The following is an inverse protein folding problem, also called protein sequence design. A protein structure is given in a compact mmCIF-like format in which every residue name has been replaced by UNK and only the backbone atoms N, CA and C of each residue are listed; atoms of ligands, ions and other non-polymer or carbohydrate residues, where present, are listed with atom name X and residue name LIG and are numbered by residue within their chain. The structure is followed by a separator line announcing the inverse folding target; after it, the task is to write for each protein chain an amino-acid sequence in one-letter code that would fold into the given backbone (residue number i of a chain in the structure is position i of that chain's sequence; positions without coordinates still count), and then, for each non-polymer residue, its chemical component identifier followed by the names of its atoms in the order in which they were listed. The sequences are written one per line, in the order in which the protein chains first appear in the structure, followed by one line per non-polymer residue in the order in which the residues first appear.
data_IF_676049303826
#
_entry.id   IF_676049303826
#
_cell.length_a   1.000
_cell.length_b   1.000
_cell.length_c   1.000
_cell.angle_alpha   90.00
_cell.angle_beta   90.00
_cell.angle_gamma   90.00
#
_symmetry.space_group_name_H-M   'P 1'
#
loop_
_entity.id
_entity.type
_entity.pdbx_description
1 polymer ?
#
# COMPACT_ATOMS: atom_id res chain seq x y z
N UNK A 1 -14.18 8.15 -6.98
CA UNK A 1 -14.04 6.73 -6.70
C UNK A 1 -13.92 6.64 -5.59
N UNK A 2 -14.24 5.38 -4.79
CA UNK A 2 -14.10 5.31 -3.52
C UNK A 2 -12.28 4.98 -3.13
N UNK A 3 -11.73 6.13 -1.95
CA UNK A 3 -10.41 5.81 -1.49
C UNK A 3 -9.78 4.14 -1.27
N UNK A 4 -10.78 3.43 -1.32
CA UNK A 4 -10.62 1.38 -0.82
C UNK A 4 -10.45 1.18 -2.60
N UNK A 5 -11.40 1.14 -3.19
CA UNK A 5 -11.40 1.06 -4.76
C UNK A 5 -10.27 1.01 -5.02
N UNK A 6 -9.69 2.44 -5.04
CA UNK A 6 -8.47 2.66 -5.44
C UNK A 6 -7.33 2.13 -4.80
N UNK A 7 -7.44 1.88 -3.89
CA UNK A 7 -5.54 1.24 -3.10
C UNK A 7 -5.93 -0.25 -3.25
N UNK A 8 -7.25 -0.87 -3.63
CA UNK A 8 -7.59 -2.05 -3.86
C UNK A 8 -6.36 -3.13 -4.10
N UNK A 9 -5.78 -2.67 -5.65
CA UNK A 9 -4.52 -3.61 -6.04
C UNK A 9 -3.39 -3.16 -5.29
N UNK A 10 -3.13 -2.15 -4.49
CA UNK A 10 -2.01 -2.13 -3.67
C UNK A 10 -2.41 -2.85 -2.72
N UNK A 11 -3.48 -2.89 -1.87
CA UNK A 11 -3.77 -4.03 -0.65
C UNK A 11 -3.21 -5.55 -1.08
N UNK A 12 -3.71 -5.76 -1.98
CA UNK A 12 -4.74 -6.99 -2.78
C UNK A 12 -2.87 -7.62 -2.73
N UNK A 13 -1.92 -7.01 -3.63
CA UNK A 13 -0.47 -7.13 -3.72
C UNK A 13 0.35 -7.13 -2.54
N UNK A 14 0.02 -5.99 -1.76
CA UNK A 14 0.78 -6.22 -0.23
C UNK A 14 0.57 -7.78 0.36
N UNK A 15 -0.80 -8.01 0.41
CA UNK A 15 -1.35 -9.33 1.33
C UNK A 15 -0.87 -10.57 0.19
N UNK A 16 -0.39 -10.76 -1.01
CA UNK A 16 0.04 -11.37 -1.76
C UNK A 16 1.28 -11.70 -1.97
N UNK A 17 2.56 -11.01 -1.32
CA UNK A 17 3.39 -10.65 -0.80
C UNK A 17 3.63 -11.55 0.72
N UNK A 18 2.95 -10.94 1.37
CA UNK A 18 2.44 -11.75 2.79
C UNK A 18 2.52 -12.96 2.54
N UNK A 19 1.38 -13.23 2.13
CA UNK A 19 1.10 -15.01 1.90
C UNK A 19 2.22 -15.39 1.07
N UNK A 20 3.02 -15.08 0.60
CA UNK A 20 4.39 -15.72 -0.06
C UNK A 20 3.86 -15.95 -1.31
N UNK A 21 2.76 -15.57 -2.19
CA UNK A 21 2.07 -16.00 -2.95
C UNK A 21 2.70 -15.07 -4.44
N UNK A 22 3.62 -13.74 -3.90
CA UNK A 22 4.43 -13.08 -5.00
C UNK A 22 5.71 -12.73 -4.53
N UNK A 23 6.65 -12.89 -5.03
CA UNK A 23 7.74 -12.36 -4.58
C UNK A 23 8.27 -10.73 -4.05
N UNK A 24 8.57 -10.14 -2.72
CA UNK A 24 8.99 -8.93 -2.69
C UNK A 24 9.33 -8.10 -4.03
N UNK A 25 10.02 -8.24 -4.65
CA UNK A 25 10.84 -7.16 -5.80
C UNK A 25 9.29 -7.37 -6.99
N UNK A 26 8.86 -8.20 -7.39
CA UNK A 26 7.57 -8.13 -8.27
C UNK A 26 6.07 -7.22 -7.16
N UNK A 27 6.14 -7.55 -6.44
CA UNK A 27 5.36 -7.00 -5.19
C UNK A 27 5.93 -5.23 -5.09
N UNK A 28 6.68 -5.17 -5.16
CA UNK A 28 7.27 -3.20 -5.15
C UNK A 28 7.07 -2.89 -6.61
N UNK A 29 7.30 -3.38 -7.59
CA UNK A 29 7.30 -2.95 -8.64
C UNK A 29 5.95 -2.64 -9.07
N UNK A 30 4.75 -3.94 -8.65
CA UNK A 30 3.68 -3.46 -9.12
C UNK A 30 3.40 -2.46 -8.36
N UNK A 31 3.50 -1.67 -6.74
CA UNK A 31 3.10 -1.00 -6.00
C UNK A 31 3.83 0.44 -6.59
N UNK A 32 4.80 0.70 -6.98
CA UNK A 32 5.83 1.75 -7.82
C UNK A 32 4.76 2.24 -8.59
N UNK A 33 4.30 0.92 -10.24
CA UNK A 33 3.31 1.72 -11.30
C UNK A 33 2.08 2.41 -10.40
N UNK A 34 1.57 1.69 -9.59
CA UNK A 34 0.20 1.97 -8.63
C UNK A 34 0.51 3.05 -8.00
N UNK A 35 1.20 3.49 -7.28
CA UNK A 35 1.75 5.00 -6.75
C UNK A 35 1.64 6.19 -7.64
N UNK A 36 2.66 5.91 -8.47
CA UNK A 36 2.30 6.62 -10.02
C UNK A 36 1.36 7.11 -10.47
N UNK A 37 0.39 6.19 -10.34
CA UNK A 37 -1.06 6.18 -10.99
C UNK A 37 -1.93 6.86 -10.21
N UNK A 38 -2.30 6.75 -9.00
CA UNK A 38 -3.10 6.80 -7.97
C UNK A 38 -3.22 7.77 -6.90
N UNK A 39 -1.78 7.93 -6.55
CA UNK A 39 -1.34 9.01 -5.71
C UNK A 39 -2.21 10.86 -6.03
N UNK A 40 -1.77 11.02 -7.48
CA UNK A 40 -2.46 11.88 -7.74
C UNK A 40 -4.12 12.04 -7.29
N UNK A 41 -4.65 11.12 -7.88
CA UNK A 41 -5.79 10.79 -7.39
C UNK A 41 -6.69 10.92 -5.99
N UNK A 42 -5.61 9.85 -5.18
CA UNK A 42 -6.47 9.14 -4.08
C UNK A 42 -6.54 11.02 -3.09
N UNK A 43 -6.08 12.32 -3.15
CA UNK A 43 -6.53 12.80 -2.33
C UNK A 43 -7.84 13.72 -2.77
N UNK A 44 -8.06 13.59 -4.20
CA UNK A 44 -9.66 14.27 -4.41
C UNK A 44 -10.70 12.91 -3.95
N UNK A 45 -10.22 11.49 -3.85
CA UNK A 45 -11.12 10.83 -3.72
C UNK A 45 -11.67 10.77 -2.13
N UNK A 46 -10.39 11.20 -1.62
CA UNK A 46 -10.65 11.69 -0.18
C UNK A 46 -11.57 12.82 -0.01
N UNK A 47 -11.70 13.77 -0.38
CA UNK A 47 -12.74 14.33 -0.55
C UNK A 47 -13.96 14.20 -0.41
N UNK A 48 -14.37 12.93 -1.47
CA UNK A 48 -16.10 12.68 -2.05
C UNK A 48 -15.89 11.35 -1.11
N UNK A 49 -15.86 11.07 0.52
CA UNK A 49 -16.38 10.29 1.48
C UNK A 49 -15.62 10.49 2.62
N UNK A 50 -17.02 10.09 3.89
CA UNK A 50 -15.78 10.64 5.01
C UNK A 50 -14.79 10.57 5.94
N UNK A 51 -14.34 11.03 6.47
CA UNK A 51 -13.25 11.23 7.34
C UNK A 51 -12.59 9.76 7.99
N UNK A 52 -13.91 9.15 8.30
CA UNK A 52 -13.52 7.99 9.48
C UNK A 52 -13.33 6.51 8.40
N UNK A 53 -14.10 6.92 6.90
CA UNK A 53 -13.64 6.11 5.77
C UNK A 53 -12.40 6.13 5.07
N UNK A 54 -11.60 7.77 4.83
CA UNK A 54 -10.58 7.64 4.66
C UNK A 54 -9.66 6.92 5.80
N UNK A 55 -9.85 7.55 7.21
CA UNK A 55 -8.96 6.81 8.12
C UNK A 55 -8.99 5.47 8.49
N UNK A 56 -9.87 4.89 7.76
CA UNK A 56 -9.98 3.36 7.87
C UNK A 56 -9.22 2.21 6.64
N UNK A 57 -9.28 3.10 5.54
CA UNK A 57 -7.86 2.94 4.21
C UNK A 57 -7.06 3.21 4.65
N UNK A 58 -6.64 4.68 5.54
CA UNK A 58 -5.10 5.00 5.71
C UNK A 58 -3.94 3.86 6.77
N UNK A 59 -5.38 3.58 7.98
CA UNK A 59 -5.11 2.45 8.80
C UNK A 59 -4.56 1.49 8.01
N UNK A 60 -5.78 0.65 7.54
CA UNK A 60 -5.12 -0.98 6.58
C UNK A 60 -4.11 -0.89 5.90
N UNK A 61 -3.34 0.41 5.13
CA UNK A 61 -2.10 0.72 4.42
C UNK A 61 -1.47 0.68 5.13
N UNK A 62 -1.49 1.42 6.65
CA UNK A 62 -0.15 1.36 7.28
C UNK A 62 0.40 -0.13 7.76
N UNK A 63 -1.07 -0.90 8.59
CA UNK A 63 -0.81 -2.06 9.32
C UNK A 63 0.23 -2.83 8.04
N UNK A 64 -0.59 -2.75 6.89
CA UNK A 64 -0.15 -3.47 5.70
C UNK A 64 1.59 -3.22 5.57
N UNK A 65 1.89 -2.22 5.72
CA UNK A 65 3.29 -1.32 5.40
C UNK A 65 4.21 -2.16 6.82
N UNK A 66 3.66 -1.85 7.82
CA UNK A 66 4.65 -2.44 9.24
C UNK A 66 4.26 -4.61 9.17
N UNK A 67 3.32 -4.82 8.50
CA UNK A 67 3.89 -6.23 8.38
C UNK A 67 4.70 -6.26 7.01
N UNK A 68 4.65 -5.88 6.32
CA UNK A 68 5.55 -6.48 4.97
C UNK A 68 7.38 -5.90 5.51
N UNK A 69 7.40 -4.65 6.35
CA UNK A 69 9.08 -4.45 6.85
C UNK A 69 8.97 -4.99 7.93
N UNK A 70 8.10 -6.03 8.52
CA UNK A 70 8.55 -7.19 9.70
C UNK A 70 9.05 -8.53 9.29
N UNK A 71 8.58 -8.76 7.79
CA UNK A 71 9.01 -9.93 7.25
C UNK A 71 10.55 -9.80 7.38
N UNK A 72 11.19 -11.48 7.36
CA UNK A 72 12.24 -12.02 7.36
C UNK A 72 12.72 -11.55 6.32
N UNK A 73 14.15 -10.85 6.47
CA UNK A 73 15.18 -10.36 4.98
C UNK A 73 16.01 -11.24 4.71
N UNK A 74 15.24 -13.01 5.66
CA UNK A 74 16.62 -13.68 4.78
C UNK A 74 15.62 -14.49 3.35
N UNK A 75 14.35 -14.52 3.61
CA UNK A 75 13.75 -14.74 2.50
C UNK A 75 12.95 -13.92 1.05
N UNK A 76 13.27 -12.56 1.36
CA UNK A 76 12.85 -11.66 0.76
C UNK A 76 13.60 -10.85 0.59
N UNK A 77 13.55 -10.01 -0.80
CA UNK A 77 14.63 -8.75 -0.44
C UNK A 77 14.40 -7.78 0.21
N UNK A 78 15.02 -6.93 1.01
CA UNK A 78 14.78 -6.41 2.50
C UNK A 78 14.90 -4.88 1.54
N UNK A 79 14.87 -4.87 0.54
CA UNK A 79 15.22 -3.55 -0.35
C UNK A 79 13.38 -2.73 -1.05
N UNK A 80 13.11 -4.11 -1.40
CA UNK A 80 12.13 -4.65 -1.93
C UNK A 80 10.55 -4.30 -0.91
N UNK A 81 10.85 -4.82 0.08
CA UNK A 81 10.13 -4.82 1.02
C UNK A 81 10.10 -3.01 1.71
N UNK A 82 11.32 -2.38 2.02
CA UNK A 82 11.40 -1.23 2.49
C UNK A 82 10.73 -0.30 1.88
N UNK A 83 10.83 -0.65 0.50
CA UNK A 83 10.18 0.36 -0.98
C UNK A 83 8.75 -0.18 -0.95
N UNK A 84 8.30 -1.29 -0.65
CA UNK A 84 6.23 -1.50 -0.38
C UNK A 84 5.99 -0.56 0.69
N UNK A 85 6.46 -0.59 1.56
CA UNK A 85 6.30 -0.08 3.57
C UNK A 85 6.32 1.10 2.99
N UNK A 86 7.28 2.02 2.48
CA UNK A 86 7.51 3.19 1.90
C UNK A 86 6.19 4.01 1.20
N UNK A 87 6.09 3.25 0.49
CA UNK A 87 4.82 3.45 -0.71
C UNK A 87 3.26 3.44 0.11
N UNK A 88 3.27 2.12 0.94
CA UNK A 88 2.14 1.87 1.43
C UNK A 88 2.21 3.17 2.48
N UNK A 89 3.00 3.63 3.25
CA UNK A 89 2.93 4.84 4.24
C UNK A 89 2.62 6.06 3.80
N UNK A 90 3.43 6.07 2.33
CA UNK A 90 2.88 7.61 1.48
C UNK A 90 1.33 7.54 1.35
N UNK A 91 1.16 6.08 1.05
CA UNK A 91 -0.46 6.48 0.65
C UNK A 91 -1.51 6.86 1.34
N UNK A 92 -0.81 6.16 2.74
CA UNK A 92 -1.35 6.26 4.07
C UNK A 92 -1.37 7.94 4.52
N UNK A 93 -0.52 8.72 4.21
CA UNK A 93 -0.45 9.51 4.52
C UNK A 93 -0.76 10.62 3.78
N UNK A 94 -1.19 10.39 2.57
CA UNK A 94 -2.32 11.23 1.43
C UNK A 94 -3.88 11.23 1.87
N UNK A 95 -4.22 10.22 2.83
CA UNK A 95 -5.47 9.64 3.17
C UNK A 95 -5.68 10.75 4.63
N UNK A 96 -4.81 11.25 5.52
CA UNK A 96 -5.10 11.45 6.66
C UNK A 96 -5.14 12.98 6.33
#
# INVERSE_FOLDING_TARGET
MNPAERVRIVTETARAVLEGRLDAVSGAQTLTLQEEQIAPHLRSDRIDVTQAEADTVALTLRRLGEQVSDLPPNRHDPEALMEMARILGALAQTLR
#
